data_IF_821072005800
#
_entry.id   IF_821072005800
#
_cell.length_a   1.000
_cell.length_b   1.000
_cell.length_c   1.000
_cell.angle_alpha   90.00
_cell.angle_beta   90.00
_cell.angle_gamma   90.00
#
_symmetry.space_group_name_H-M   'P 1'
#
loop_
_entity.id
_entity.type
_entity.pdbx_description
1 polymer ?
#
# COMPACT_ATOMS: atom_id res chain seq x y z
N UNK A 1 0.43 27.11 -9.05
CA UNK A 1 -0.78 27.25 -8.17
C UNK A 1 -0.15 26.94 -6.74
N UNK A 2 -0.40 27.65 -5.62
CA UNK A 2 -0.12 27.11 -4.39
C UNK A 2 -1.26 26.08 -3.46
N UNK A 3 -1.26 25.73 -2.55
CA UNK A 3 -2.01 25.11 -1.90
C UNK A 3 -2.15 25.43 -0.54
N UNK A 4 -2.79 25.88 0.20
CA UNK A 4 -2.62 26.14 1.44
C UNK A 4 -2.66 24.72 2.44
N UNK A 5 -3.38 23.53 2.13
CA UNK A 5 -4.03 22.27 2.75
C UNK A 5 -3.12 21.25 1.83
N UNK A 6 -2.82 20.47 2.57
CA UNK A 6 -2.92 19.20 1.98
C UNK A 6 -4.07 18.42 1.45
N UNK A 7 -5.24 18.55 2.05
CA UNK A 7 -6.29 18.31 1.77
C UNK A 7 -6.60 19.15 0.38
N UNK A 8 -6.66 20.13 -0.05
CA UNK A 8 -6.83 20.78 -1.16
C UNK A 8 -5.66 20.18 -2.10
N UNK A 9 -4.63 19.83 -2.08
CA UNK A 9 -3.68 19.13 -3.03
C UNK A 9 -3.58 18.27 -3.40
N UNK A 10 -4.18 16.79 -2.25
CA UNK A 10 -5.34 15.93 -3.05
C UNK A 10 -6.34 16.38 -4.06
N UNK A 11 -7.07 16.92 -3.02
CA UNK A 11 -8.67 17.20 -4.13
C UNK A 11 -8.05 17.74 -4.87
N UNK A 12 -7.70 18.84 -5.57
CA UNK A 12 -7.00 18.91 -6.86
C UNK A 12 -6.24 18.03 -8.02
N UNK A 13 -5.42 17.38 -7.63
CA UNK A 13 -4.25 16.41 -8.18
C UNK A 13 -5.54 15.41 -9.10
N UNK A 14 -6.57 14.77 -7.62
CA UNK A 14 -7.67 13.93 -7.73
C UNK A 14 -8.39 13.74 -8.87
N UNK A 15 -9.06 15.27 -8.95
CA UNK A 15 -10.03 15.80 -9.73
C UNK A 15 -9.02 15.89 -11.57
N UNK A 16 -7.76 16.79 -11.49
CA UNK A 16 -7.18 16.91 -12.26
C UNK A 16 -6.51 15.93 -13.35
N UNK A 17 -5.70 15.65 -12.48
CA UNK A 17 -5.06 14.42 -13.16
C UNK A 17 -4.93 13.25 -12.75
N UNK A 18 -6.26 12.51 -12.41
CA UNK A 18 -6.17 11.50 -11.92
C UNK A 18 -8.08 11.05 -12.49
N UNK A 19 -8.48 11.89 -12.37
CA UNK A 19 -10.29 11.18 -12.52
C UNK A 19 -10.83 12.11 -13.48
N UNK A 20 -10.18 12.68 -14.70
CA UNK A 20 -11.21 13.81 -15.26
C UNK A 20 -11.35 13.08 -16.89
N UNK A 21 -12.17 14.09 -17.70
CA UNK A 21 -12.07 13.72 -19.08
C UNK A 21 -11.13 15.29 -19.70
N UNK A 22 -10.82 15.93 -18.79
CA UNK A 22 -10.53 16.94 -18.95
C UNK A 22 -8.59 17.18 -18.55
N UNK A 23 -8.20 16.86 -18.98
CA UNK A 23 -6.96 17.00 -19.43
C UNK A 23 -6.21 18.57 -19.50
N UNK A 24 -6.47 19.36 -18.14
CA UNK A 24 -6.36 20.84 -18.12
C UNK A 24 -4.51 21.01 -18.17
N UNK A 25 -4.66 21.73 -19.20
CA UNK A 25 -3.24 22.22 -19.77
C UNK A 25 -2.40 22.91 -18.40
N UNK A 26 -2.60 22.84 -17.32
CA UNK A 26 -2.16 23.52 -16.03
C UNK A 26 -1.02 22.41 -16.09
N UNK A 27 0.45 23.01 -15.81
CA UNK A 27 1.45 22.34 -15.88
C UNK A 27 1.30 22.44 -14.04
N UNK A 28 1.42 21.41 -13.29
CA UNK A 28 1.68 20.81 -11.83
C UNK A 28 2.94 20.91 -11.57
N UNK A 29 3.75 21.29 -11.27
CA UNK A 29 5.02 21.50 -10.89
C UNK A 29 5.51 20.97 -9.49
N UNK A 30 4.90 19.76 -9.18
CA UNK A 30 5.54 19.48 -7.42
C UNK A 30 6.04 17.55 -7.49
N UNK A 31 7.17 18.06 -7.38
CA UNK A 31 8.37 16.78 -7.43
C UNK A 31 8.65 16.36 -5.86
N UNK A 32 8.18 17.22 -4.85
CA UNK A 32 8.46 16.76 -3.45
C UNK A 32 7.31 16.93 -2.64
N UNK A 33 7.09 16.55 -1.87
CA UNK A 33 6.04 15.91 -0.16
C UNK A 33 6.69 17.69 0.69
N UNK A 34 5.48 18.40 1.07
CA UNK A 34 5.79 19.59 1.14
C UNK A 34 6.07 19.30 2.89
N UNK A 35 5.84 18.29 3.56
CA UNK A 35 5.96 18.29 4.92
C UNK A 35 7.28 17.72 5.17
N UNK A 36 7.78 16.33 4.30
CA UNK A 36 8.97 15.75 4.08
C UNK A 36 9.94 16.71 3.82
N UNK A 37 9.71 17.06 2.45
CA UNK A 37 10.59 17.53 1.30
C UNK A 37 11.17 16.05 0.68
N UNK A 38 10.21 15.13 0.84
CA UNK A 38 10.55 13.84 -0.19
C UNK A 38 10.46 13.75 -1.59
N UNK A 39 11.25 13.92 -2.51
CA UNK A 39 11.05 13.87 -4.27
C UNK A 39 10.21 12.33 -4.51
N UNK A 40 9.57 12.57 -5.80
CA UNK A 40 8.83 11.80 -6.23
C UNK A 40 8.68 11.47 -7.82
N UNK A 41 9.24 10.43 -7.99
CA UNK A 41 9.09 10.12 -9.70
C UNK A 41 8.15 10.58 -10.63
N UNK A 42 6.85 10.43 -9.80
CA UNK A 42 5.61 10.87 -10.38
C UNK A 42 4.13 11.13 -9.32
N UNK A 43 3.91 11.95 -10.38
CA UNK A 43 2.69 12.57 -9.44
C UNK A 43 1.41 11.86 -8.48
N UNK A 44 0.94 10.91 -9.01
CA UNK A 44 0.03 10.09 -8.62
C UNK A 44 1.18 8.88 -7.44
N UNK A 45 2.28 9.23 -6.91
CA UNK A 45 3.03 8.52 -6.08
C UNK A 45 3.00 9.56 -5.38
N UNK A 46 3.11 10.85 -5.17
CA UNK A 46 3.13 11.89 -4.23
C UNK A 46 1.69 11.93 -4.14
N UNK A 47 0.81 11.97 -4.62
CA UNK A 47 -0.48 12.25 -3.94
C UNK A 47 -1.08 10.56 -3.18
N UNK A 48 -0.66 9.59 -3.38
CA UNK A 48 -0.66 8.36 -2.34
C UNK A 48 0.15 9.00 -1.21
N UNK A 49 1.12 9.26 -1.57
CA UNK A 49 2.01 9.56 -0.05
C UNK A 49 1.76 10.29 1.37
N UNK A 50 1.11 11.62 0.28
CA UNK A 50 0.42 12.63 1.17
C UNK A 50 -1.03 11.98 1.84
N UNK A 51 -2.04 11.27 1.26
CA UNK A 51 -2.83 10.68 2.15
C UNK A 51 -2.45 9.67 3.26
N UNK A 52 -1.20 9.63 3.38
CA UNK A 52 -0.70 9.15 4.56
C UNK A 52 -0.85 10.63 5.75
N UNK A 53 -0.38 11.68 5.38
CA UNK A 53 -0.55 12.67 6.34
C UNK A 53 -1.86 13.03 6.45
N UNK A 54 -3.01 12.89 5.88
CA UNK A 54 -4.06 13.55 5.67
C UNK A 54 -5.19 12.71 6.25
N UNK A 55 -4.61 11.34 6.03
CA UNK A 55 -5.11 9.92 6.38
C UNK A 55 -7.11 9.52 5.63
N UNK A 56 -6.93 10.83 4.10
CA UNK A 56 -8.12 10.30 3.45
C UNK A 56 -8.51 9.05 3.11
N UNK A 57 -9.24 8.56 2.37
CA UNK A 57 -9.06 7.14 2.11
C UNK A 57 -10.60 7.28 1.07
N UNK A 58 -10.15 7.76 -0.40
CA UNK A 58 -11.20 7.75 -1.11
C UNK A 58 -11.85 6.29 -1.72
N UNK A 59 -11.26 5.25 -1.57
CA UNK A 59 -11.88 3.92 -1.92
C UNK A 59 -12.69 3.25 -0.97
N UNK A 60 -13.83 3.76 -0.82
CA UNK A 60 -14.68 2.71 -0.05
C UNK A 60 -14.88 1.68 -0.58
N UNK A 61 -15.02 0.37 0.26
CA UNK A 61 -15.84 -1.02 0.08
C UNK A 61 -16.94 -0.74 -0.30
N UNK A 62 -17.67 -1.21 -1.77
CA UNK A 62 -18.98 -1.59 -2.13
C UNK A 62 -19.82 -2.85 -1.60
N UNK A 63 -18.96 -3.57 -0.44
CA UNK A 63 -20.23 -4.47 0.02
C UNK A 63 -20.93 -4.03 0.89
N UNK A 64 -22.46 -4.34 0.83
CA UNK A 64 -23.08 -4.38 1.79
C UNK A 64 -22.93 -4.12 3.31
N UNK A 65 -22.98 -3.50 4.04
CA UNK A 65 -22.17 -4.00 5.84
C UNK A 65 -21.15 -3.93 5.94
N UNK A 66 -19.60 -3.96 4.81
CA UNK A 66 -18.37 -4.16 5.25
C UNK A 66 -18.01 -2.68 5.71
N UNK A 67 -18.35 -1.37 5.35
CA UNK A 67 -17.63 0.22 5.80
C UNK A 67 -16.27 -0.09 5.68
N UNK A 68 -15.81 -0.78 5.31
CA UNK A 68 -14.02 -0.74 5.18
C UNK A 68 -13.64 0.53 3.77
N UNK A 69 -12.91 1.36 4.23
CA UNK A 69 -12.56 2.57 2.77
C UNK A 69 -10.56 2.39 3.35
N UNK A 70 -10.13 2.79 2.01
CA UNK A 70 -8.64 2.18 1.71
C UNK A 70 -8.23 3.48 1.01
N UNK A 71 -7.32 3.84 1.58
CA UNK A 71 -6.46 4.70 0.49
C UNK A 71 -5.72 4.81 -0.89
N UNK A 72 -5.94 3.10 -0.91
CA UNK A 72 -5.06 3.50 -2.42
C UNK A 72 -6.50 2.40 -2.88
N UNK A 73 -6.77 2.31 -4.77
CA UNK A 73 -7.67 1.97 -4.98
C UNK A 73 -7.10 -0.32 -5.19
N UNK A 74 -5.76 -0.20 -5.49
CA UNK A 74 -5.11 -1.38 -5.13
C UNK A 74 -5.41 -2.43 -3.97
N UNK A 75 -5.31 -1.80 -2.67
CA UNK A 75 -5.60 -1.96 -1.88
C UNK A 75 -7.39 -2.36 -1.36
N UNK A 76 -7.95 -1.89 -2.08
CA UNK A 76 -9.71 -2.17 -1.99
C UNK A 76 -9.69 -3.49 -2.80
N UNK A 77 -8.81 -3.62 -3.93
CA UNK A 77 -9.12 -4.20 -5.28
C UNK A 77 -8.92 -5.54 -4.08
N UNK A 78 -7.68 -5.81 -3.70
CA UNK A 78 -7.09 -6.92 -2.96
C UNK A 78 -8.11 -7.51 -1.90
N UNK A 79 -8.67 -6.35 -1.12
CA UNK A 79 -9.53 -6.23 -0.12
C UNK A 79 -11.20 -7.17 -0.45
N UNK A 80 -11.23 -6.52 -1.81
CA UNK A 80 -12.48 -7.20 -2.18
C UNK A 80 -12.78 -8.85 -2.86
N UNK A 81 -11.74 -9.42 -2.63
CA UNK A 81 -11.02 -10.43 -2.87
C UNK A 81 -11.40 -11.08 -1.68
N UNK A 82 -11.94 -10.29 -0.36
CA UNK A 82 -12.29 -11.32 1.15
C UNK A 82 -13.56 -11.24 0.93
N UNK A 83 -14.73 -10.74 0.32
CA UNK A 83 -15.70 -10.90 0.24
C UNK A 83 -15.87 -11.91 -1.01
N UNK A 84 -15.23 -12.58 -1.79
CA UNK A 84 -15.70 -13.22 -3.17
C UNK A 84 -15.13 -14.81 -2.95
N UNK A 85 -13.61 -14.63 -2.13
CA UNK A 85 -12.65 -15.53 -1.57
C UNK A 85 -12.44 -15.95 -2.66
N UNK A 86 -11.99 -15.07 -3.31
CA UNK A 86 -10.85 -14.96 -4.90
C UNK A 86 -9.05 -15.73 -4.25
N UNK A 87 -8.76 -16.47 -4.42
CA UNK A 87 -6.84 -16.21 -4.29
C UNK A 87 -5.95 -16.83 -5.66
N UNK A 88 -5.99 -15.94 -6.23
CA UNK A 88 -5.45 -16.16 -7.51
C UNK A 88 -4.09 -16.04 -7.64
N UNK A 89 -3.39 -15.97 -6.83
CA UNK A 89 -1.89 -16.24 -6.52
C UNK A 89 -1.93 -17.64 -5.66
N UNK A 90 -1.23 -18.75 -6.68
CA UNK A 90 -0.82 -20.04 -6.13
C UNK A 90 0.74 -19.94 -5.63
N UNK A 91 0.92 -20.65 -4.46
CA UNK A 91 2.36 -20.77 -4.21
C UNK A 91 2.95 -21.92 -5.20
N UNK A 92 4.54 -21.41 -5.72
CA UNK A 92 4.84 -21.84 -6.50
C UNK A 92 5.69 -22.62 -6.19
N UNK A 93 6.12 -23.70 -4.56
CA UNK A 93 6.64 -24.48 -4.13
C UNK A 93 5.98 -25.46 -4.87
N UNK A 94 6.84 -26.72 -4.94
CA UNK A 94 6.16 -28.16 -5.88
C UNK A 94 5.77 -28.89 -4.33
N UNK A 95 4.31 -29.53 -3.85
CA UNK A 95 3.89 -30.01 -3.23
C UNK A 95 3.19 -28.96 -2.22
N UNK A 96 2.89 -27.55 -2.78
CA UNK A 96 2.50 -26.60 -1.62
C UNK A 96 1.09 -26.18 -2.85
N UNK A 97 0.32 -26.37 -2.04
CA UNK A 97 -1.12 -26.22 -2.94
C UNK A 97 -1.68 -24.75 -2.04
N UNK A 98 -0.86 -23.51 -1.56
CA UNK A 98 -1.72 -22.80 -0.62
C UNK A 98 -1.89 -21.79 -1.54
N UNK A 99 -3.32 -21.04 -1.63
CA UNK A 99 -3.25 -20.01 -2.29
C UNK A 99 -3.42 -18.22 -1.54
N UNK A 100 -2.70 -17.18 -2.40
CA UNK A 100 -3.47 -16.41 -1.68
C UNK A 100 -4.20 -14.98 -2.59
N UNK A 101 -4.80 -13.96 -1.76
CA UNK A 101 -5.57 -13.12 -2.37
C UNK A 101 -4.28 -11.95 -3.11
N UNK A 102 -3.35 -11.88 -2.51
CA UNK A 102 -2.16 -10.94 -3.31
C UNK A 102 -0.69 -12.00 -3.27
N UNK A 103 -0.03 -11.13 -3.99
CA UNK A 103 1.43 -11.63 -4.54
C UNK A 103 2.28 -11.42 -3.37
N UNK A 104 1.97 -10.33 -2.38
CA UNK A 104 2.89 -9.81 -1.57
C UNK A 104 2.86 -10.96 -0.40
N UNK A 105 1.80 -11.78 -0.35
CA UNK A 105 1.33 -12.01 1.16
C UNK A 105 1.72 -14.28 0.40
N UNK A 106 1.89 -13.99 -0.90
CA UNK A 106 2.38 -15.63 -1.44
C UNK A 106 3.96 -14.96 -1.07
N UNK A 107 4.81 -14.24 -1.93
CA UNK A 107 5.72 -14.33 -1.53
C UNK A 107 6.96 -13.73 -0.20
N UNK A 108 5.79 -13.48 0.73
CA UNK A 108 6.07 -13.49 2.58
C UNK A 108 5.86 -15.20 2.25
N UNK A 109 4.85 -15.90 2.10
CA UNK A 109 4.72 -17.18 2.80
C UNK A 109 5.84 -18.46 1.98
N UNK A 110 6.59 -17.91 0.56
CA UNK A 110 7.36 -18.30 0.54
C UNK A 110 9.10 -18.45 1.61
N UNK A 111 8.95 -17.69 2.36
CA UNK A 111 10.02 -17.61 3.77
C UNK A 111 10.13 -18.90 4.28
N UNK A 112 8.61 -19.87 4.38
CA UNK A 112 8.22 -21.11 4.78
C UNK A 112 8.95 -21.96 4.12
N UNK A 113 8.82 -21.98 3.35
CA UNK A 113 9.66 -23.18 1.98
C UNK A 113 10.93 -22.81 2.42
N UNK A 114 11.88 -22.00 2.43
CA UNK A 114 13.19 -21.61 2.11
C UNK A 114 14.02 -21.59 3.13
N UNK A 115 13.25 -21.77 4.47
CA UNK A 115 13.82 -21.41 5.49
C UNK A 115 14.28 -20.04 5.90
N UNK A 116 14.60 -19.15 5.12
CA UNK A 116 14.93 -17.91 4.99
C UNK A 116 14.78 -16.51 5.77
N UNK A 117 15.21 -16.48 7.47
CA UNK A 117 14.68 -15.61 8.18
C UNK A 117 15.73 -14.32 7.93
N UNK A 118 15.47 -13.63 6.95
CA UNK A 118 16.25 -12.72 6.80
C UNK A 118 16.51 -11.30 7.91
N UNK A 119 15.57 -11.24 8.88
CA UNK A 119 15.54 -10.42 10.00
C UNK A 119 15.96 -10.82 11.43
N UNK A 120 17.75 -10.37 11.09
CA UNK A 120 17.97 -10.73 12.94
C UNK A 120 18.01 -10.04 13.91
N UNK A 121 17.97 -10.46 14.84
CA UNK A 121 18.23 -9.73 16.14
C UNK A 121 19.80 -9.25 16.36
N UNK A 122 19.76 -8.52 16.77
CA UNK A 122 21.09 -7.48 16.55
C UNK A 122 21.67 -7.78 18.28
N UNK A 123 21.18 -8.31 19.04
CA UNK A 123 21.58 -8.58 20.43
C UNK A 123 21.31 -9.78 21.03
N UNK A 124 20.72 -11.17 20.27
CA UNK A 124 20.61 -12.49 20.26
C UNK A 124 20.56 -13.28 19.11
N UNK A 125 20.79 -14.49 18.85
CA UNK A 125 21.22 -14.94 17.74
C UNK A 125 19.83 -15.47 17.06
N UNK A 126 18.34 -15.05 17.48
CA UNK A 126 17.09 -14.90 16.96
C UNK A 126 17.25 -14.71 15.37
N UNK A 127 16.74 -15.20 14.85
CA UNK A 127 15.80 -14.78 13.52
C UNK A 127 14.40 -14.91 12.78
N UNK A 128 14.54 -13.96 12.19
CA UNK A 128 12.52 -14.27 12.23
C UNK A 128 12.16 -14.17 10.45
N UNK A 129 11.21 -14.74 10.19
CA UNK A 129 11.19 -14.49 8.47
C UNK A 129 10.11 -12.97 8.30
N UNK A 130 9.76 -12.13 9.29
CA UNK A 130 9.11 -11.41 9.32
C UNK A 130 9.63 -9.99 10.20
N UNK A 131 9.80 -8.34 9.57
CA UNK A 131 10.54 -7.60 10.34
C UNK A 131 9.48 -7.59 11.51
N UNK A 132 8.03 -7.54 11.74
CA UNK A 132 6.86 -7.35 12.51
C UNK A 132 7.16 -8.06 13.43
N UNK A 133 7.78 -9.79 13.42
CA UNK A 133 7.97 -10.33 14.32
C UNK A 133 9.53 -10.33 15.17
N UNK A 134 10.01 -9.42 14.69
CA UNK A 134 11.51 -9.40 14.92
C UNK A 134 11.34 -7.87 15.94
N UNK A 135 10.32 -6.61 15.23
CA UNK A 135 10.05 -5.90 15.89
C UNK A 135 8.96 -5.79 17.86
N UNK A 136 8.24 -7.33 17.12
CA UNK A 136 7.68 -7.46 18.64
C UNK A 136 8.36 -8.21 19.40
N UNK A 137 9.47 -8.99 18.99
CA UNK A 137 10.52 -9.56 19.86
C UNK A 137 11.14 -8.38 20.76
N UNK A 138 11.65 -7.50 20.07
CA UNK A 138 12.61 -6.43 20.44
C UNK A 138 11.71 -5.07 21.31
N UNK A 139 10.76 -5.18 21.62
CA UNK A 139 9.51 -4.25 22.81
C UNK A 139 9.33 -5.25 23.73
N UNK A 140 9.85 -6.67 23.99
CA UNK A 140 10.29 -7.53 25.26
C UNK A 140 11.39 -7.33 25.80
#
# INVERSE_FOLDING_TARGET
KTFSTMHELVTHVTVEHVGGPEQSNHICFWEECPREGKPFKAKYKLVNHIRVHTGEKPFPCPFPGCGKVFARSENLKIHKRTHTGEKPFKCEFEGCDRRFANSSDRKKHMHVHTSDKPYLCKMCDKSYTHPSSLRKHMKV
#
